data_IF_416325070526
#
_entry.id   IF_416325070526
#
_cell.length_a   1.000
_cell.length_b   1.000
_cell.length_c   1.000
_cell.angle_alpha   90.00
_cell.angle_beta   90.00
_cell.angle_gamma   90.00
#
_symmetry.space_group_name_H-M   'P 1'
#
loop_
_entity.id
_entity.type
_entity.pdbx_description
1 polymer ?
#
# COMPACT_ATOMS: atom_id res chain seq x y z
N UNK A 1 -4.15 -22.12 -8.35
CA UNK A 1 -5.50 -21.12 -8.10
C UNK A 1 -4.83 -20.00 -8.41
N UNK A 2 -4.97 -19.77 -9.91
CA UNK A 2 -4.28 -18.13 -10.81
C UNK A 2 -5.09 -17.23 -10.43
N UNK A 3 -5.48 -16.73 -9.48
CA UNK A 3 -5.98 -15.73 -9.14
C UNK A 3 -6.05 -14.51 -9.88
N UNK A 4 -6.36 -14.17 -10.96
CA UNK A 4 -6.19 -12.32 -11.75
C UNK A 4 -6.15 -11.46 -10.82
N UNK A 5 -5.72 -10.56 -10.47
CA UNK A 5 -6.08 -9.39 -9.60
C UNK A 5 -6.89 -8.78 -10.20
N UNK A 6 -8.18 -8.25 -9.83
CA UNK A 6 -9.30 -7.15 -10.51
C UNK A 6 -8.62 -5.70 -10.39
N UNK A 7 -8.30 -5.39 -11.51
CA UNK A 7 -7.74 -4.24 -11.83
C UNK A 7 -9.16 -3.72 -12.81
N UNK A 8 -9.01 -1.99 -13.30
CA UNK A 8 -10.20 -1.05 -14.03
C UNK A 8 -11.04 -1.87 -14.39
N UNK A 9 -11.81 -1.37 -13.25
CA UNK A 9 -13.53 -2.23 -13.23
C UNK A 9 -14.15 -0.95 -13.55
N UNK A 10 -14.80 -1.28 -14.87
CA UNK A 10 -16.15 -0.23 -14.93
C UNK A 10 -17.06 -0.31 -13.74
N UNK A 11 -17.50 0.83 -13.61
CA UNK A 11 -18.17 0.97 -12.19
C UNK A 11 -19.49 1.39 -13.05
N UNK A 12 -20.99 1.29 -12.29
CA UNK A 12 -21.85 2.24 -12.76
C UNK A 12 -22.91 2.96 -12.24
N UNK A 13 -22.50 4.23 -11.90
CA UNK A 13 -21.93 5.40 -13.01
C UNK A 13 -20.12 5.29 -12.91
N UNK A 14 -19.56 5.77 -14.07
CA UNK A 14 -18.26 5.58 -14.16
C UNK A 14 -17.87 6.32 -13.02
N UNK A 15 -16.30 5.08 -12.48
CA UNK A 15 -15.92 5.64 -11.16
C UNK A 15 -15.11 6.86 -11.86
N UNK A 16 -14.84 8.11 -11.41
CA UNK A 16 -13.90 8.88 -11.18
C UNK A 16 -13.54 9.44 -9.84
N UNK A 17 -12.46 10.13 -9.63
CA UNK A 17 -11.45 10.66 -8.81
C UNK A 17 -11.85 11.72 -8.22
N UNK A 18 -12.14 12.21 -6.90
CA UNK A 18 -12.64 13.50 -5.84
C UNK A 18 -10.88 13.80 -5.74
N UNK A 19 -10.83 15.18 -6.32
CA UNK A 19 -9.47 15.48 -5.59
C UNK A 19 -10.03 15.33 -4.13
N UNK A 20 -8.55 15.43 -3.23
CA UNK A 20 -8.67 15.10 -2.05
C UNK A 20 -7.82 16.78 -1.29
N UNK A 21 -9.07 17.46 -1.16
CA UNK A 21 -8.55 19.01 -0.59
C UNK A 21 -8.09 19.37 1.04
N UNK A 22 -8.67 18.49 1.84
CA UNK A 22 -8.82 18.40 2.36
C UNK A 22 -6.84 17.90 3.08
N UNK A 23 -6.42 19.00 3.93
CA UNK A 23 -4.94 19.40 4.16
C UNK A 23 -4.32 17.96 5.25
N UNK A 24 -5.82 17.67 6.48
CA UNK A 24 -5.20 16.62 7.20
C UNK A 24 -5.30 15.26 6.57
N UNK A 25 -5.98 15.15 5.79
CA UNK A 25 -6.27 14.02 4.70
C UNK A 25 -5.18 14.05 3.88
N UNK A 26 -4.72 14.71 3.38
CA UNK A 26 -3.51 14.48 2.50
C UNK A 26 -2.24 14.31 3.50
N UNK A 27 -1.98 15.18 4.77
CA UNK A 27 -1.00 15.00 5.38
C UNK A 27 -0.93 12.99 5.72
N UNK A 28 -2.08 13.25 6.50
CA UNK A 28 -2.01 11.41 7.07
C UNK A 28 -1.92 10.36 5.70
N UNK A 29 -2.31 10.61 4.52
CA UNK A 29 -1.81 9.95 3.52
C UNK A 29 -0.65 9.86 3.48
N UNK A 30 -0.02 10.87 2.92
CA UNK A 30 1.45 11.45 2.61
C UNK A 30 2.55 10.39 3.50
N UNK A 31 2.12 10.55 4.84
CA UNK A 31 2.97 9.73 5.83
C UNK A 31 2.59 8.12 6.03
N UNK A 32 1.30 7.56 4.89
CA UNK A 32 1.41 6.02 5.13
C UNK A 32 1.63 5.28 3.87
N UNK A 33 1.19 6.44 2.69
CA UNK A 33 1.00 6.24 1.32
C UNK A 33 2.03 7.27 0.55
N UNK A 34 3.02 7.28 0.73
CA UNK A 34 4.03 8.30 0.23
C UNK A 34 4.54 8.35 -1.30
N UNK A 35 4.57 8.89 -2.22
CA UNK A 35 4.65 9.07 -3.33
C UNK A 35 6.05 8.98 -3.88
N UNK A 36 6.87 7.69 -3.37
CA UNK A 36 8.54 7.71 -3.48
C UNK A 36 9.44 8.27 -4.78
N UNK A 37 8.43 8.30 -6.24
CA UNK A 37 9.18 8.83 -7.80
C UNK A 37 8.37 10.02 -7.28
N UNK A 38 8.56 10.74 -7.12
CA UNK A 38 7.67 12.23 -6.65
C UNK A 38 8.13 13.44 -6.48
N UNK A 39 8.78 14.55 -6.01
CA UNK A 39 8.65 15.95 -4.93
C UNK A 39 7.69 16.16 -4.43
N UNK A 40 7.95 16.21 -3.14
CA UNK A 40 6.41 16.16 -2.45
C UNK A 40 5.27 17.55 -2.72
N UNK A 41 5.87 18.48 -3.41
CA UNK A 41 5.15 19.77 -3.89
C UNK A 41 4.17 19.15 -5.13
N UNK A 42 5.03 18.32 -5.82
CA UNK A 42 4.21 17.43 -6.79
C UNK A 42 2.77 16.63 -6.32
N UNK A 43 3.38 16.15 -5.19
CA UNK A 43 2.91 14.50 -4.77
C UNK A 43 1.08 15.61 -4.07
N UNK A 44 1.24 16.42 -3.39
CA UNK A 44 0.53 16.82 -2.51
C UNK A 44 -0.74 18.12 -3.95
N UNK A 45 -0.31 18.80 -5.15
CA UNK A 45 -0.68 18.90 -5.96
C UNK A 45 -1.40 18.26 -7.11
N UNK A 46 -0.89 17.20 -7.72
CA UNK A 46 -1.38 16.00 -8.71
C UNK A 46 -1.86 14.81 -7.88
N UNK A 47 -1.47 14.73 -6.75
CA UNK A 47 -2.04 13.25 -6.61
C UNK A 47 -2.23 12.04 -6.95
N UNK A 48 -0.98 12.17 -7.70
CA UNK A 48 -0.98 10.75 -9.48
C UNK A 48 -1.01 9.71 -8.86
N UNK A 49 -0.19 8.95 -7.72
CA UNK A 49 -0.70 7.83 -7.14
C UNK A 49 -1.41 7.59 -6.76
N UNK A 50 -2.12 8.41 -6.07
CA UNK A 50 -3.56 7.47 -5.05
C UNK A 50 -4.62 7.77 -6.50
N UNK A 51 -5.08 8.30 -7.25
CA UNK A 51 -5.97 8.76 -8.10
C UNK A 51 -5.03 7.85 -8.96
N UNK A 52 -3.81 7.45 -9.37
CA UNK A 52 -4.22 5.68 -10.43
C UNK A 52 -4.65 4.68 -9.03
N UNK A 53 -4.10 4.66 -8.49
CA UNK A 53 -4.22 3.68 -7.19
C UNK A 53 -5.59 3.40 -7.71
N UNK A 54 -6.56 4.40 -6.90
CA UNK A 54 -7.88 4.39 -6.55
C UNK A 54 -8.46 4.26 -8.26
N UNK A 55 -8.29 4.32 -9.33
CA UNK A 55 -9.07 4.60 -10.77
C UNK A 55 -8.70 3.08 -10.93
N UNK A 56 -7.62 2.33 -10.50
CA UNK A 56 -6.84 0.99 -11.23
C UNK A 56 -7.86 -0.14 -10.22
N UNK A 57 -7.31 0.02 -8.90
CA UNK A 57 -8.27 -1.02 -7.99
C UNK A 57 -8.84 -0.70 -7.00
N UNK A 58 -9.33 0.71 -6.97
CA UNK A 58 -10.34 1.12 -5.60
C UNK A 58 -11.72 1.00 -6.51
N UNK A 59 -11.67 1.09 -8.06
CA UNK A 59 -13.04 1.05 -8.80
C UNK A 59 -13.36 -0.30 -9.12
N UNK A 60 -12.91 -1.19 -8.81
CA UNK A 60 -12.83 -2.58 -8.37
C UNK A 60 -14.21 -2.87 -7.09
N UNK A 61 -14.19 -2.27 -6.28
CA UNK A 61 -14.55 -2.28 -4.79
C UNK A 61 -15.51 -1.10 -4.31
N UNK A 62 -15.88 -0.36 -5.28
CA UNK A 62 -16.73 1.04 -5.06
C UNK A 62 -18.19 1.05 -4.78
N UNK A 63 -18.85 -0.33 -4.51
CA UNK A 63 -20.29 -0.71 -3.90
C UNK A 63 -20.01 -0.73 -2.67
N UNK A 64 -18.70 -0.87 -2.10
CA UNK A 64 -18.62 -1.35 -0.74
C UNK A 64 -17.66 0.23 -0.14
N UNK A 65 -16.89 0.35 -0.81
CA UNK A 65 -15.99 1.55 -0.75
C UNK A 65 -15.69 2.81 -1.44
N UNK A 66 -16.57 3.59 -1.23
CA UNK A 66 -16.65 4.95 -1.79
C UNK A 66 -15.09 5.52 -1.93
N UNK A 67 -14.44 6.89 -2.79
CA UNK A 67 -13.46 6.90 -2.59
C UNK A 67 -12.68 6.95 -1.00
N UNK A 68 -13.49 8.18 -0.37
CA UNK A 68 -13.21 8.49 1.27
C UNK A 68 -12.86 7.16 1.98
N UNK A 69 -13.72 6.46 2.02
CA UNK A 69 -13.16 4.96 2.85
C UNK A 69 -12.02 3.73 1.98
N UNK A 70 -12.41 3.96 0.89
CA UNK A 70 -11.14 3.10 0.10
C UNK A 70 -9.85 3.74 0.99
N UNK A 71 -9.41 5.08 0.64
CA UNK A 71 -8.20 5.62 1.59
C UNK A 71 -8.55 5.27 3.11
N UNK A 72 -9.09 5.65 3.67
CA UNK A 72 -9.01 5.45 4.93
C UNK A 72 -8.98 3.83 5.26
N UNK A 73 -9.72 3.14 4.86
CA UNK A 73 -9.61 1.41 5.02
C UNK A 73 -7.80 1.13 4.46
N UNK A 74 -7.22 1.54 3.60
CA UNK A 74 -6.24 1.47 3.03
C UNK A 74 -5.48 2.38 4.63
N UNK A 75 -5.56 3.68 5.57
CA UNK A 75 -4.61 3.68 6.28
C UNK A 75 -4.61 3.04 7.78
N UNK A 76 -5.93 2.84 7.79
CA UNK A 76 -6.13 1.75 9.24
C UNK A 76 -5.38 0.47 9.00
N UNK A 77 -5.44 -0.49 7.53
CA UNK A 77 -4.80 -1.45 7.58
C UNK A 77 -3.32 -1.04 7.61
N UNK A 78 -2.90 0.08 7.42
CA UNK A 78 -1.06 0.17 7.16
C UNK A 78 -0.62 0.45 9.34
N UNK A 79 -1.90 1.11 9.38
CA UNK A 79 -1.78 1.31 10.91
C UNK A 79 -2.18 0.01 11.91
N UNK A 80 -2.86 -0.67 11.56
CA UNK A 80 -2.82 -2.05 12.13
C UNK A 80 -1.71 -2.85 12.14
N UNK A 81 -0.80 -2.76 11.03
CA UNK A 81 0.48 -3.93 10.70
C UNK A 81 1.85 -3.13 10.95
N UNK A 82 2.44 -2.63 11.82
CA UNK A 82 3.81 -2.34 11.78
C UNK A 82 4.62 -3.53 11.63
N UNK A 83 4.78 -4.17 10.45
CA UNK A 83 6.05 -4.87 9.73
C UNK A 83 7.25 -4.85 10.10
N UNK A 84 7.53 -3.20 10.19
CA UNK A 84 9.01 -3.27 10.96
C UNK A 84 9.36 -3.44 12.22
N UNK A 85 8.82 -3.27 13.26
CA UNK A 85 8.73 -3.61 14.61
C UNK A 85 8.48 -5.07 14.56
N UNK A 86 7.66 -5.75 13.98
CA UNK A 86 7.58 -6.99 13.99
C UNK A 86 8.55 -7.71 13.78
N UNK A 87 9.34 -7.33 12.39
CA UNK A 87 10.36 -7.55 11.90
C UNK A 87 11.54 -8.21 12.84
N UNK A 88 12.02 -6.21 13.37
CA UNK A 88 12.88 -6.56 14.32
C UNK A 88 12.44 -7.32 15.57
N UNK A 89 11.25 -7.11 16.26
CA UNK A 89 11.24 -8.16 17.27
C UNK A 89 11.79 -9.62 17.07
N UNK A 90 11.87 -9.57 15.63
CA UNK A 90 12.60 -11.68 15.35
C UNK A 90 13.90 -11.47 14.92
N UNK A 91 14.19 -10.00 15.80
CA UNK A 91 15.70 -10.48 14.99
C UNK A 91 15.99 -9.90 13.53
N UNK A 92 15.52 -9.50 13.11
CA UNK A 92 14.83 -9.69 11.23
C UNK A 92 15.21 -7.82 11.27
N UNK A 93 16.36 -7.42 10.73
CA UNK A 93 16.40 -5.84 10.40
C UNK A 93 16.76 -5.34 8.74
N UNK A 94 16.15 -4.71 8.59
CA UNK A 94 17.36 -4.17 7.05
C UNK A 94 19.24 -3.60 7.43
N UNK A 95 19.23 -4.58 5.75
CA UNK A 95 20.73 -4.40 5.64
C UNK A 95 21.27 -5.78 6.14
N UNK A 96 20.63 -7.13 6.13
CA UNK A 96 21.01 -8.22 6.23
C UNK A 96 20.23 -9.16 5.69
N UNK A 97 20.75 -10.43 5.11
CA UNK A 97 19.67 -12.00 4.38
C UNK A 97 19.15 -12.31 5.56
N UNK A 98 18.29 -12.80 5.51
CA UNK A 98 17.17 -13.96 6.12
C UNK A 98 16.77 -14.91 5.00
N UNK A 99 16.54 -16.29 5.51
CA UNK A 99 15.64 -17.00 5.47
C UNK A 99 14.20 -16.59 4.85
N UNK A 100 13.58 -17.13 4.00
CA UNK A 100 12.34 -16.74 3.44
C UNK A 100 11.10 -17.16 4.66
N UNK A 101 11.47 -18.35 5.49
CA UNK A 101 10.50 -18.76 6.28
C UNK A 101 10.80 -17.87 7.60
N UNK A 102 11.74 -17.14 7.68
CA UNK A 102 11.85 -16.34 9.41
C UNK A 102 11.25 -15.52 8.88
N UNK A 103 11.25 -14.70 7.87
CA UNK A 103 10.36 -13.34 7.30
C UNK A 103 9.10 -14.16 7.35
N UNK A 104 8.35 -14.75 7.15
CA UNK A 104 6.59 -15.18 6.72
C UNK A 104 6.26 -15.26 8.34
N UNK A 105 7.19 -16.31 9.23
CA UNK A 105 7.01 -16.74 10.72
C UNK A 105 6.87 -15.58 11.36
N UNK A 106 7.62 -14.59 11.37
CA UNK A 106 7.36 -13.48 12.11
C UNK A 106 6.43 -12.09 11.48
N UNK A 107 6.37 -12.50 10.25
CA UNK A 107 4.70 -11.69 9.90
C UNK A 107 3.67 -12.54 10.41
N UNK A 108 3.55 -13.46 10.49
CA UNK A 108 2.63 -14.42 10.49
C UNK A 108 1.90 -14.23 12.22
N UNK A 109 2.82 -14.07 12.72
CA UNK A 109 2.18 -13.23 14.43
C UNK A 109 1.43 -12.14 14.26
N UNK A 110 1.29 -10.96 13.46
CA UNK A 110 0.50 -10.14 13.12
C UNK A 110 -0.63 -10.36 12.38
N UNK A 111 -0.47 -11.39 11.26
CA UNK A 111 -0.86 -11.05 10.03
C UNK A 111 -2.15 -12.21 10.16
N UNK A 112 -2.36 -12.86 11.07
CA UNK A 112 -2.68 -14.13 11.05
C UNK A 112 -2.72 -15.65 10.02
N UNK A 113 -2.48 -15.05 8.89
CA UNK A 113 -2.13 -15.79 8.43
C UNK A 113 -0.87 -15.76 7.04
N UNK A 114 -0.04 -16.74 6.67
CA UNK A 114 1.04 -16.41 5.27
C UNK A 114 0.75 -15.36 4.73
N UNK A 115 1.94 -14.55 4.82
CA UNK A 115 1.80 -13.00 3.76
C UNK A 115 2.16 -13.60 2.62
N UNK A 116 2.46 -12.89 1.52
CA UNK A 116 2.59 -13.04 0.25
C UNK A 116 3.84 -12.11 -0.29
N UNK A 117 4.78 -12.93 0.20
CA UNK A 117 6.24 -12.29 0.14
C UNK A 117 6.65 -11.78 -1.60
N UNK A 118 7.34 -10.51 -1.84
CA UNK A 118 7.30 -10.09 -3.49
C UNK A 118 9.08 -9.45 -3.46
N UNK A 119 9.49 -10.54 -3.82
CA UNK A 119 11.59 -10.12 -4.19
C UNK A 119 11.23 -9.58 -5.20
N UNK A 120 12.12 -8.53 -5.18
CA UNK A 120 13.20 -7.95 -6.69
C UNK A 120 14.65 -8.36 -6.52
N UNK A 121 15.03 -8.74 -7.51
CA UNK A 121 17.02 -8.88 -7.26
C UNK A 121 17.51 -7.60 -7.47
N UNK A 122 18.54 -7.93 -6.38
CA UNK A 122 19.42 -6.54 -6.66
C UNK A 122 19.97 -6.20 -7.57
N UNK A 123 19.85 -5.14 -8.37
CA UNK A 123 20.31 -4.64 -9.31
C UNK A 123 21.95 -4.86 -9.29
N UNK A 124 22.83 -4.99 -10.12
CA UNK A 124 24.21 -5.00 -10.05
C UNK A 124 24.86 -3.78 -9.86
N UNK A 125 24.50 -2.88 -8.67
CA UNK A 125 25.71 -1.84 -8.10
C UNK A 125 24.73 -0.81 -7.87
N UNK A 126 24.65 -0.26 -6.71
CA UNK A 126 25.90 0.23 -6.11
C UNK A 126 25.22 0.39 -4.38
N UNK A 127 26.14 0.48 -3.50
CA UNK A 127 25.52 0.59 -2.18
C UNK A 127 25.04 2.25 -1.66
#
# INVERSE_FOLDING_TARGET
>A
NNSVMLNNCVGYPIVSYNEITDARKISELEKRWPQLKYNNNFVIEKQYLWKKEFLKHGSCGIQRYQQPAYFDLAMNLKDKFDLLSTLRNHGITPGSTYQLDDIEKAVMTVSIKVPSLKCIEKPPGNV
#
